data_IF_136821024730
#
_entry.id   IF_136821024730
#
_cell.length_a   1.000
_cell.length_b   1.000
_cell.length_c   1.000
_cell.angle_alpha   90.00
_cell.angle_beta   90.00
_cell.angle_gamma   90.00
#
_symmetry.space_group_name_H-M   'P 1'
#
loop_
_entity.id
_entity.type
_entity.pdbx_description
1 polymer ?
#
# COMPACT_ATOMS: atom_id res chain seq x y z
N UNK A 1 19.37 -3.63 5.39
CA UNK A 1 18.62 -3.17 4.79
C UNK A 1 19.99 -2.62 4.00
N UNK A 2 19.87 -2.66 2.55
CA UNK A 2 21.03 -2.45 1.33
C UNK A 2 21.34 -0.94 0.97
N UNK A 3 22.69 -0.55 1.21
CA UNK A 3 22.93 0.99 1.75
C UNK A 3 23.08 1.83 0.17
N UNK A 4 22.40 1.13 -1.33
CA UNK A 4 22.04 1.51 -2.21
C UNK A 4 21.06 1.45 -3.17
N UNK A 5 20.34 1.75 -4.15
CA UNK A 5 19.10 1.51 -4.95
C UNK A 5 18.95 0.45 -5.50
N UNK A 6 20.56 0.09 -6.02
CA UNK A 6 20.86 -1.57 -6.69
C UNK A 6 20.36 -2.39 -5.56
N UNK A 7 21.08 -2.24 -4.60
CA UNK A 7 20.71 -2.88 -3.57
C UNK A 7 19.43 -3.58 -3.15
N UNK A 8 18.89 -2.16 -2.75
CA UNK A 8 17.25 -2.20 -2.68
C UNK A 8 16.54 -2.65 -3.48
N UNK A 9 16.63 -2.80 -4.87
CA UNK A 9 15.84 -3.12 -6.18
C UNK A 9 16.08 -4.70 -5.76
N UNK A 10 17.21 -5.02 -5.98
CA UNK A 10 17.54 -6.53 -5.69
C UNK A 10 16.88 -6.85 -4.68
N UNK A 11 16.92 -6.36 -3.65
CA UNK A 11 16.14 -7.11 -2.31
C UNK A 11 14.13 -6.78 -3.00
N UNK A 12 13.90 -5.81 -3.45
CA UNK A 12 12.31 -6.10 -3.59
C UNK A 12 11.87 -6.90 -5.21
N UNK A 13 12.89 -7.26 -5.68
CA UNK A 13 13.05 -8.44 -6.77
C UNK A 13 12.88 -10.25 -6.08
N UNK A 14 13.64 -9.94 -5.45
CA UNK A 14 13.56 -10.95 -4.20
C UNK A 14 12.26 -11.11 -3.80
N UNK A 15 12.25 -10.21 -2.96
CA UNK A 15 10.84 -10.58 -2.78
C UNK A 15 9.33 -10.49 -3.76
N UNK A 16 9.45 -10.32 -4.67
CA UNK A 16 8.55 -10.33 -6.02
C UNK A 16 8.32 -11.73 -6.45
N UNK A 17 9.89 -11.75 -6.29
CA UNK A 17 10.21 -13.49 -6.92
C UNK A 17 9.84 -14.58 -6.04
N UNK A 18 10.24 -14.40 -4.85
CA UNK A 18 8.82 -15.25 -4.01
C UNK A 18 7.75 -15.24 -3.81
N UNK A 19 7.16 -14.34 -3.83
CA UNK A 19 5.69 -14.19 -3.76
C UNK A 19 5.44 -15.14 -5.38
N UNK A 20 5.86 -14.98 -6.95
CA UNK A 20 5.66 -15.48 -7.85
C UNK A 20 5.77 -16.71 -7.07
N UNK A 21 7.13 -17.19 -6.70
CA UNK A 21 7.36 -19.19 -6.70
C UNK A 21 6.11 -19.41 -5.71
N UNK A 22 5.78 -18.79 -4.55
CA UNK A 22 4.67 -19.37 -3.89
C UNK A 22 3.28 -19.32 -4.74
N UNK A 23 2.96 -18.54 -5.20
CA UNK A 23 1.65 -18.93 -6.14
C UNK A 23 1.67 -19.78 -7.03
N UNK A 24 3.02 -20.11 -8.29
CA UNK A 24 3.03 -21.26 -9.01
C UNK A 24 3.17 -22.44 -8.29
N UNK A 25 3.39 -22.63 -6.83
CA UNK A 25 2.95 -24.56 -6.13
C UNK A 25 2.06 -24.53 -6.07
N UNK A 26 1.53 -26.26 -6.09
CA UNK A 26 0.55 -26.61 -6.24
C UNK A 26 -0.51 -26.66 -5.33
N UNK A 27 0.47 -26.47 -3.96
CA UNK A 27 0.37 -26.71 -2.42
C UNK A 27 -0.29 -25.25 -1.93
N UNK A 28 -0.16 -24.33 -3.04
CA UNK A 28 -0.79 -23.02 -2.49
C UNK A 28 -2.86 -23.32 -2.02
N UNK A 29 -3.29 -23.19 -1.02
CA UNK A 29 -4.69 -22.98 -0.54
C UNK A 29 -5.24 -21.34 -1.15
N UNK A 30 -4.50 -20.37 -1.17
CA UNK A 30 -5.45 -18.81 -0.85
C UNK A 30 -3.88 -18.51 -2.06
N UNK A 31 -4.99 -18.12 -3.18
CA UNK A 31 -4.15 -17.41 -4.63
C UNK A 31 -4.56 -15.85 -4.23
N UNK A 32 -4.98 -15.48 -3.04
CA UNK A 32 -5.40 -14.34 -2.97
C UNK A 32 -4.41 -13.56 -1.96
N UNK A 33 -3.49 -12.67 -2.15
CA UNK A 33 -2.49 -11.84 -1.15
C UNK A 33 -2.82 -10.48 -1.11
N UNK A 34 -2.54 -9.83 0.10
CA UNK A 34 -2.28 -8.70 -0.07
C UNK A 34 -0.65 -8.48 1.07
N UNK A 35 -0.19 -7.38 0.47
CA UNK A 35 1.09 -7.23 0.90
C UNK A 35 1.16 -5.77 1.25
N UNK A 36 1.49 -5.14 3.16
CA UNK A 36 1.41 -3.36 2.82
C UNK A 36 2.86 -3.37 3.99
N UNK A 37 3.21 -2.33 3.99
CA UNK A 37 4.28 -1.74 4.70
C UNK A 37 4.85 -0.36 3.87
N UNK A 38 6.64 -0.20 4.60
CA UNK A 38 7.19 0.60 4.01
C UNK A 38 7.92 0.21 3.11
N UNK A 39 8.24 0.18 1.90
CA UNK A 39 8.80 -0.63 0.80
C UNK A 39 9.90 0.07 0.70
N UNK A 40 10.16 2.07 1.16
CA UNK A 40 11.18 2.53 0.44
C UNK A 40 10.84 2.83 -1.06
N UNK A 41 9.92 2.90 -1.96
CA UNK A 41 9.85 3.50 -2.87
C UNK A 41 9.08 4.90 -3.31
N UNK A 42 9.66 6.06 -3.19
CA UNK A 42 9.67 7.00 -3.49
C UNK A 42 8.47 7.62 -4.62
N UNK A 43 8.57 6.54 -5.22
CA UNK A 43 7.13 7.02 -6.61
C UNK A 43 7.06 5.35 -7.17
N UNK A 44 5.61 5.74 -8.06
CA UNK A 44 4.96 4.41 -8.55
C UNK A 44 5.68 3.89 -9.96
N UNK A 45 6.12 4.85 -9.90
CA UNK A 45 7.03 5.38 -11.72
C UNK A 45 8.13 4.91 -11.71
N UNK A 46 8.94 4.59 -10.74
CA UNK A 46 10.66 3.92 -10.74
C UNK A 46 10.68 2.74 -11.14
N UNK A 47 12.11 2.55 -11.26
CA UNK A 47 12.84 0.71 -10.78
C UNK A 47 12.43 -0.24 -10.11
N UNK A 48 12.51 0.35 -8.68
CA UNK A 48 12.17 -0.21 -7.71
C UNK A 48 10.43 -0.41 -7.15
N UNK A 49 10.13 0.32 -7.45
CA UNK A 49 8.73 -0.03 -7.73
C UNK A 49 8.09 -0.90 -8.57
N UNK A 50 8.60 -0.98 -9.93
CA UNK A 50 8.23 -1.72 -11.04
C UNK A 50 9.13 -3.59 -10.59
N UNK A 51 10.28 -3.36 -9.90
CA UNK A 51 10.51 -4.22 -9.28
C UNK A 51 9.80 -5.40 -8.27
N UNK A 52 9.18 -4.46 -7.83
CA UNK A 52 8.11 -4.73 -6.33
C UNK A 52 7.06 -5.56 -6.98
N UNK A 53 6.53 -4.87 -8.06
CA UNK A 53 5.11 -5.49 -8.97
C UNK A 53 5.31 -6.55 -9.82
N UNK A 54 6.59 -6.82 -10.11
CA UNK A 54 6.50 -7.76 -11.22
C UNK A 54 6.21 -8.96 -11.39
N UNK A 55 5.92 -9.12 -9.88
CA UNK A 55 5.29 -10.66 -9.52
C UNK A 55 3.69 -10.80 -10.10
N UNK A 56 3.10 -9.53 -10.24
CA UNK A 56 1.71 -9.12 -10.65
C UNK A 56 0.60 -8.72 -9.76
N UNK A 57 1.48 -7.90 -9.00
CA UNK A 57 0.75 -6.88 -7.48
C UNK A 57 0.30 -5.93 -8.24
N UNK A 58 -0.71 -5.64 -8.03
CA UNK A 58 -1.40 -4.38 -8.49
C UNK A 58 -2.10 -3.47 -7.30
N UNK A 59 -1.73 -2.32 -7.11
CA UNK A 59 -1.98 -0.88 -6.61
C UNK A 59 -3.38 -1.13 -6.78
N UNK A 60 -4.17 -1.07 -5.42
CA UNK A 60 -5.90 -0.91 -4.88
C UNK A 60 -6.03 0.93 -5.93
N UNK A 61 -6.71 0.46 -6.80
CA UNK A 61 -7.61 1.65 -7.29
C UNK A 61 -7.47 3.29 -6.57
N UNK A 62 -8.04 3.08 -5.13
CA UNK A 62 -7.85 4.59 -4.18
C UNK A 62 -6.99 4.64 -3.59
N UNK A 63 -5.71 3.99 -3.76
CA UNK A 63 -4.50 4.39 -3.59
C UNK A 63 -3.68 4.70 -4.99
N UNK A 64 -3.94 4.42 -6.24
CA UNK A 64 -3.28 5.18 -7.47
C UNK A 64 -2.98 6.93 -7.31
N UNK A 65 -4.37 7.75 -6.73
CA UNK A 65 -4.15 8.64 -5.89
C UNK A 65 -3.97 8.85 -4.57
N UNK A 66 -3.15 8.95 -4.05
CA UNK A 66 -3.60 9.12 -2.19
C UNK A 66 -4.13 10.41 -2.02
N UNK A 67 -5.41 10.20 -0.93
CA UNK A 67 -6.09 11.15 -0.50
C UNK A 67 -6.09 11.08 0.81
N UNK A 68 -6.42 12.30 1.33
CA UNK A 68 -6.76 12.77 2.92
C UNK A 68 -8.22 13.46 2.80
N UNK A 69 -9.48 12.51 2.89
CA UNK A 69 -10.20 12.98 2.48
C UNK A 69 -10.22 13.70 1.12
N UNK A 70 -10.81 14.82 0.91
CA UNK A 70 -10.72 15.84 -0.29
C UNK A 70 -9.58 16.19 -0.74
N UNK A 71 -8.64 16.05 0.25
CA UNK A 71 -7.27 16.66 -0.65
C UNK A 71 -6.33 15.55 -1.20
N UNK A 72 -5.62 15.86 -2.25
CA UNK A 72 -4.72 14.93 -2.56
C UNK A 72 -3.55 15.26 -1.90
N UNK A 73 -2.96 13.81 -1.75
CA UNK A 73 -1.88 13.81 -1.14
C UNK A 73 -0.31 13.12 -1.95
N UNK A 74 0.31 13.57 -2.10
CA UNK A 74 1.92 13.43 -3.51
C UNK A 74 2.55 11.69 -2.93
N UNK A 75 2.56 11.56 -1.27
CA UNK A 75 3.03 10.66 -0.66
C UNK A 75 2.81 10.44 0.73
N UNK A 76 3.04 9.21 1.23
CA UNK A 76 3.01 9.15 2.76
C UNK A 76 4.20 9.73 3.72
N UNK A 77 4.97 10.09 3.35
CA UNK A 77 5.80 11.27 4.24
C UNK A 77 5.25 12.23 4.86
N UNK A 78 5.99 13.12 5.83
CA UNK A 78 4.97 14.07 6.16
C UNK A 78 4.93 15.15 5.51
N UNK A 79 5.71 15.37 4.45
CA UNK A 79 5.69 16.54 3.20
C UNK A 79 4.99 16.35 2.50
N UNK A 80 4.16 15.05 2.48
CA UNK A 80 3.05 14.70 1.50
C UNK A 80 3.48 14.21 -0.27
N UNK A 81 5.04 14.17 -0.56
CA UNK A 81 5.45 13.82 -1.40
C UNK A 81 6.14 12.70 -2.01
N UNK A 82 6.63 12.09 -1.23
CA UNK A 82 7.36 10.53 -1.34
C UNK A 82 6.74 9.58 -0.82
N UNK A 83 5.97 8.20 -1.48
CA UNK A 83 5.48 7.15 -1.27
C UNK A 83 6.10 5.82 -1.10
N UNK A 84 6.51 6.04 0.37
CA UNK A 84 7.27 5.10 1.01
C UNK A 84 6.50 3.78 1.41
N UNK A 85 5.24 3.99 1.41
CA UNK A 85 4.30 3.26 2.29
C UNK A 85 3.64 2.75 0.96
N UNK A 86 3.34 1.63 0.94
CA UNK A 86 2.24 0.79 -0.25
C UNK A 86 1.81 -0.21 0.39
N UNK A 87 0.33 -0.49 0.16
CA UNK A 87 -0.68 -1.52 -0.09
C UNK A 87 -0.96 -2.37 -1.45
N UNK A 88 -0.45 -3.62 -1.67
CA UNK A 88 -0.71 -4.12 -3.08
C UNK A 88 -1.55 -5.24 -3.32
N UNK A 89 -1.73 -5.60 -4.09
CA UNK A 89 -2.97 -7.09 -4.21
C UNK A 89 -2.68 -7.79 -5.18
N UNK A 90 -2.47 -9.49 -4.51
CA UNK A 90 -2.36 -9.94 -5.94
C UNK A 90 -4.32 -10.43 -5.69
N UNK A 91 -5.64 -9.96 -6.32
CA UNK A 91 -6.45 -10.26 -6.91
C UNK A 91 -6.35 -12.17 -7.31
N UNK A 92 -7.98 -12.73 -6.35
CA UNK A 92 -8.55 -13.29 -6.67
C UNK A 92 -9.55 -13.13 -7.61
N UNK A 93 -10.19 -12.31 -7.27
CA UNK A 93 -11.45 -11.63 -8.12
C UNK A 93 -11.49 -10.41 -8.71
N UNK A 94 -11.95 -9.95 -9.33
CA UNK A 94 -11.78 -8.36 -10.01
C UNK A 94 -12.69 -7.41 -8.90
N UNK A 95 -13.25 -7.83 -7.70
CA UNK A 95 -14.13 -6.31 -6.68
C UNK A 95 -13.74 -6.44 -5.84
N UNK A 96 -12.57 -6.96 -5.34
CA UNK A 96 -12.08 -7.36 -3.49
C UNK A 96 -11.95 -5.68 -2.81
N UNK A 97 -12.23 -4.89 -3.59
CA UNK A 97 -12.22 -3.19 -2.86
C UNK A 97 -12.85 -2.79 -2.79
N UNK A 98 -14.17 -1.88 -2.03
CA UNK A 98 -15.12 -1.10 -1.50
C UNK A 98 -14.67 0.28 -2.75
N UNK A 99 -13.22 0.35 -3.14
CA UNK A 99 -13.08 1.64 -3.86
C UNK A 99 -12.65 2.59 -2.86
N UNK A 100 -12.73 2.82 -1.41
CA UNK A 100 -12.72 3.15 -0.49
C UNK A 100 -11.15 3.07 0.24
N UNK A 101 -10.10 4.27 0.35
CA UNK A 101 -8.87 4.23 0.70
C UNK A 101 -8.17 5.48 0.80
N UNK A 102 -6.83 5.88 1.13
CA UNK A 102 -6.08 6.72 0.75
C UNK A 102 -5.42 7.08 2.23
N UNK A 103 -4.83 7.78 2.79
CA UNK A 103 -4.30 8.28 3.74
C UNK A 103 -4.45 8.86 5.49
N UNK A 104 -4.50 8.66 6.08
CA UNK A 104 -4.61 9.43 7.42
C UNK A 104 -3.40 10.42 7.61
N UNK A 105 -3.91 11.84 7.71
CA UNK A 105 -2.88 12.90 7.14
C UNK A 105 -3.18 13.29 9.03
N UNK A 106 -2.49 12.97 9.68
CA UNK A 106 -2.60 13.46 11.42
C UNK A 106 -1.53 14.87 11.52
N UNK A 107 -1.01 15.08 10.63
CA UNK A 107 0.10 16.30 10.38
C UNK A 107 -0.94 17.83 10.15
N UNK A 108 -1.90 17.45 8.97
CA UNK A 108 -2.45 18.75 8.31
C UNK A 108 -1.92 19.88 8.10
N UNK A 109 -0.94 20.95 8.74
CA UNK A 109 0.21 21.50 8.93
C UNK A 109 0.93 21.74 9.86
N UNK A 110 1.34 22.74 10.12
CA UNK A 110 2.45 23.09 11.23
C UNK A 110 1.45 23.14 12.41
N UNK A 111 0.08 24.37 12.50
CA UNK A 111 -0.17 24.90 12.97
C UNK A 111 -1.07 23.87 14.17
N UNK A 112 -0.90 22.22 13.54
CA UNK A 112 -1.89 21.63 14.16
C UNK A 112 -0.71 20.72 15.24
N UNK A 113 0.31 21.17 14.77
CA UNK A 113 1.21 20.81 15.98
C UNK A 113 0.86 21.15 17.27
N UNK A 114 0.76 22.67 17.31
CA UNK A 114 0.48 23.43 18.73
C UNK A 114 -1.20 23.19 19.03
N UNK A 115 -2.23 22.28 18.18
CA UNK A 115 -3.43 21.74 18.50
C UNK A 115 -3.17 20.24 19.34
N UNK A 116 -2.56 19.28 18.77
CA UNK A 116 -2.01 18.26 19.28
C UNK A 116 -1.50 17.99 20.33
N UNK A 117 -0.16 19.23 20.74
CA UNK A 117 0.67 19.22 21.88
C UNK A 117 0.67 20.59 22.36
N UNK A 118 -0.32 20.79 23.11
CA UNK A 118 -0.40 22.29 23.69
C UNK A 118 0.66 22.46 24.81
N UNK A 119 1.55 23.68 24.17
CA UNK A 119 1.75 24.53 24.93
C UNK A 119 4.23 23.71 24.61
N UNK A 120 4.06 22.55 24.31
CA UNK A 120 5.12 22.10 23.89
C UNK A 120 6.13 22.57 22.99
N UNK A 121 5.71 23.58 22.16
CA UNK A 121 6.57 24.06 21.13
C UNK A 121 7.30 23.52 20.19
N UNK A 122 6.31 22.26 20.04
CA UNK A 122 7.54 21.25 19.40
C UNK A 122 7.71 21.63 18.10
N UNK A 123 9.49 21.85 17.47
CA UNK A 123 9.30 21.57 15.89
C UNK A 123 9.00 20.25 15.13
N UNK A 124 8.77 20.39 13.76
CA UNK A 124 8.13 19.49 13.03
C UNK A 124 8.97 18.01 13.20
N UNK A 125 10.57 18.22 13.60
CA UNK A 125 11.23 17.05 13.80
C UNK A 125 10.80 16.44 14.96
N UNK A 126 10.82 16.83 16.05
CA UNK A 126 10.04 16.83 17.38
C UNK A 126 8.66 15.79 17.48
N UNK A 127 8.18 16.64 16.70
CA UNK A 127 6.60 16.28 16.17
C UNK A 127 6.85 14.59 15.94
N UNK A 128 7.55 14.60 14.70
CA UNK A 128 7.48 13.75 13.69
C UNK A 128 8.34 12.46 14.87
N UNK A 129 9.15 12.44 15.80
CA UNK A 129 9.47 11.63 17.02
C UNK A 129 8.70 11.35 18.22
N UNK A 130 7.06 11.93 18.34
CA UNK A 130 6.38 11.68 19.07
C UNK A 130 5.15 11.06 18.22
N UNK A 131 5.06 10.98 17.06
CA UNK A 131 3.96 10.12 16.57
C UNK A 131 4.58 9.19 14.94
N UNK A 132 4.75 9.73 14.14
CA UNK A 132 5.92 9.38 13.27
C UNK A 132 6.14 10.41 11.62
N UNK A 133 7.13 10.25 10.96
CA UNK A 133 7.51 10.86 9.85
C UNK A 133 6.32 10.29 8.86
N UNK A 134 5.73 9.28 8.91
CA UNK A 134 5.21 8.59 7.99
C UNK A 134 3.28 8.72 8.17
N UNK A 135 2.63 8.61 6.99
CA UNK A 135 1.29 8.88 7.35
C UNK A 135 0.39 7.38 7.25
N UNK A 136 -0.18 6.56 8.00
CA UNK A 136 -1.21 5.33 7.69
C UNK A 136 -1.24 5.17 6.15
N UNK A 137 -1.13 4.44 5.47
CA UNK A 137 -1.85 4.27 4.28
C UNK A 137 -2.83 3.25 4.60
N UNK A 138 -4.60 3.29 3.59
CA UNK A 138 -5.39 2.35 4.86
C UNK A 138 -6.33 2.42 2.91
N UNK A 139 -6.90 1.21 3.59
CA UNK A 139 -7.72 0.93 2.27
C UNK A 139 -8.94 -0.22 2.82
N UNK A 140 -9.93 -0.18 2.60
CA UNK A 140 -11.62 -0.80 2.81
C UNK A 140 -11.35 -1.39 2.05
N UNK A 141 -11.54 -3.31 2.38
CA UNK A 141 -11.81 -4.70 1.85
C UNK A 141 -13.54 -5.36 1.79
N UNK A 142 -13.82 -5.95 0.46
CA UNK A 142 -14.96 -6.41 0.47
C UNK A 142 -14.90 -7.78 1.28
N UNK A 143 -15.05 -8.68 2.17
CA UNK A 143 -15.03 -10.00 2.85
C UNK A 143 -16.10 -10.82 1.73
N UNK A 144 -17.20 -10.31 2.03
CA UNK A 144 -18.11 -11.27 1.26
C UNK A 144 -18.28 -11.43 -0.31
N UNK A 145 -17.93 -12.10 -0.55
CA UNK A 145 -17.37 -12.45 -2.40
C UNK A 145 -17.69 -13.77 -2.70
N UNK A 146 -18.81 -14.31 -1.82
CA UNK A 146 -19.14 -15.60 -2.19
C UNK A 146 -20.07 -15.72 -3.06
N UNK A 147 -21.33 -14.41 -3.52
CA UNK A 147 -21.70 -14.56 -4.79
C UNK A 147 -20.62 -14.38 -6.19
N UNK A 148 -20.06 -14.06 -5.88
CA UNK A 148 -18.56 -14.37 -7.00
C UNK A 148 -18.30 -15.76 -7.18
N UNK A 149 -17.82 -16.53 -6.21
CA UNK A 149 -17.57 -18.04 -6.26
C UNK A 149 -18.49 -18.88 -6.83
N UNK A 150 -19.89 -18.72 -6.31
CA UNK A 150 -20.98 -19.33 -6.80
C UNK A 150 -21.07 -18.93 -8.02
N UNK A 151 -21.16 -17.95 -8.67
CA UNK A 151 -21.09 -17.96 -10.08
C UNK A 151 -20.57 -18.29 -10.67
N UNK A 152 -18.83 -18.38 -10.43
CA UNK A 152 -17.85 -18.83 -10.96
C UNK A 152 -18.15 -20.53 -11.09
N UNK A 153 -18.73 -21.26 -10.35
CA UNK A 153 -18.66 -22.56 -10.35
C UNK A 153 -20.22 -22.59 -11.11
N UNK A 154 -21.18 -22.11 -11.02
CA UNK A 154 -22.43 -22.24 -12.23
C UNK A 154 -21.97 -22.61 -13.60
N UNK A 155 -21.39 -21.38 -13.71
CA UNK A 155 -20.85 -20.90 -15.32
C UNK A 155 -19.63 -22.66 -15.57
N UNK A 156 -18.80 -22.90 -14.55
CA UNK A 156 -18.28 -24.28 -14.99
C UNK A 156 -18.80 -24.89 -15.25
N UNK A 157 -20.11 -25.87 -14.45
CA UNK A 157 -20.84 -26.64 -14.86
C UNK A 157 -21.69 -26.80 -15.80
N UNK A 158 -22.13 -25.30 -16.70
CA UNK A 158 -22.87 -25.10 -17.60
C UNK A 158 -21.92 -25.30 -19.35
N UNK A 159 -20.70 -25.58 -19.26
CA UNK A 159 -19.52 -25.93 -20.04
C UNK A 159 -19.89 -27.56 -19.60
#
# INVERSE_FOLDING_TARGET
>A
MGDSTAARRDELQRFSNWIKRRFESKYVEDHDLIVFGDFNTPTIKDELFAALVDCGLQIPKPLVQLKAGKRNIGGSNLKGNARYDQILHLPTVPENFTNAGGVVDFFVDEANIARLYPGKNYTLQQFSYQMSDHFPVWIQIKTDIEGFRLNQIIRAKSK
#
